data_IF_046207134901
#
_entry.id   IF_046207134901
#
_cell.length_a   1.000
_cell.length_b   1.000
_cell.length_c   1.000
_cell.angle_alpha   90.00
_cell.angle_beta   90.00
_cell.angle_gamma   90.00
#
_symmetry.space_group_name_H-M   'P 1'
#
loop_
_entity.id
_entity.type
_entity.pdbx_description
1 polymer ?
#
# COMPACT_ATOMS: atom_id res chain seq x y z
N UNK A 1 28.46 88.52 -3.20
CA UNK A 1 29.88 88.24 -3.11
C UNK A 1 29.26 86.94 -2.42
N UNK A 2 30.08 85.71 -2.34
CA UNK A 2 29.63 84.38 -2.74
C UNK A 2 28.79 84.01 -1.75
N UNK A 3 28.31 83.36 -1.63
CA UNK A 3 27.28 82.04 -1.05
C UNK A 3 28.49 80.68 -1.24
N UNK A 4 28.90 80.21 -0.01
CA UNK A 4 29.32 78.83 0.21
C UNK A 4 28.31 78.02 0.12
N UNK A 5 28.22 76.73 -0.23
CA UNK A 5 27.23 75.44 -0.29
C UNK A 5 28.58 74.64 0.76
N UNK A 6 28.25 74.21 2.15
CA UNK A 6 28.82 73.09 2.09
C UNK A 6 27.94 72.05 1.97
N UNK A 7 28.70 71.37 1.19
CA UNK A 7 28.11 69.18 1.14
C UNK A 7 28.31 68.60 2.23
N UNK A 8 27.03 67.78 2.29
CA UNK A 8 26.93 66.71 3.94
C UNK A 8 27.08 65.57 3.04
N UNK A 9 28.07 64.53 2.83
CA UNK A 9 27.81 63.19 1.95
C UNK A 9 26.77 62.30 2.96
N UNK A 10 25.99 62.23 2.21
CA UNK A 10 24.85 60.71 2.80
C UNK A 10 25.52 59.00 2.77
N UNK A 11 25.71 59.04 3.63
CA UNK A 11 26.22 57.48 4.25
C UNK A 11 24.76 56.56 4.24
N UNK A 12 24.64 56.49 3.34
CA UNK A 12 23.91 55.06 2.61
C UNK A 12 24.34 53.92 3.52
N UNK A 13 23.82 53.37 4.79
CA UNK A 13 23.77 51.93 5.34
C UNK A 13 23.21 50.74 4.68
N UNK A 14 23.78 50.36 3.88
CA UNK A 14 23.62 48.75 3.22
C UNK A 14 23.26 47.77 4.17
N UNK A 15 21.89 47.58 4.63
CA UNK A 15 21.93 46.19 5.79
C UNK A 15 21.79 45.02 4.65
N UNK A 16 22.61 44.09 5.11
CA UNK A 16 22.91 43.19 4.45
C UNK A 16 22.09 42.02 4.65
N UNK A 17 20.82 41.84 4.63
CA UNK A 17 19.75 40.89 5.10
C UNK A 17 20.35 39.29 4.96
N UNK A 18 20.83 38.69 5.65
CA UNK A 18 21.48 37.44 5.69
C UNK A 18 20.37 36.53 5.64
N UNK A 19 19.94 35.82 4.59
CA UNK A 19 18.98 35.17 4.80
C UNK A 19 19.36 33.65 5.05
N UNK A 20 19.35 32.99 6.36
CA UNK A 20 19.76 31.65 6.43
C UNK A 20 18.63 30.94 6.10
N UNK A 21 19.35 29.56 4.77
CA UNK A 21 17.95 29.00 4.77
C UNK A 21 17.67 28.08 6.22
N UNK A 22 16.41 28.52 6.01
CA UNK A 22 15.55 27.75 6.94
C UNK A 22 15.62 26.19 6.63
N UNK A 23 16.39 24.89 6.85
CA UNK A 23 16.16 24.25 6.98
C UNK A 23 14.76 23.20 7.70
N UNK A 24 13.80 22.96 6.52
CA UNK A 24 12.81 22.48 6.70
C UNK A 24 13.08 20.75 6.94
N UNK A 25 13.28 20.39 8.20
CA UNK A 25 13.64 19.19 8.58
C UNK A 25 12.55 17.88 8.26
N UNK A 26 12.80 17.24 7.67
CA UNK A 26 11.25 16.22 7.07
C UNK A 26 11.69 15.17 8.33
N UNK A 27 10.52 14.96 9.23
CA UNK A 27 10.72 14.32 10.15
C UNK A 27 10.62 12.50 9.43
N UNK A 28 11.43 11.61 10.51
CA UNK A 28 11.23 10.46 9.84
C UNK A 28 9.90 9.68 9.79
N UNK A 29 9.63 9.01 8.65
CA UNK A 29 8.29 8.57 7.98
C UNK A 29 8.20 6.69 8.32
N UNK A 30 7.27 6.22 8.30
CA UNK A 30 7.06 4.69 8.09
C UNK A 30 6.68 4.20 6.70
N UNK A 31 6.97 2.95 6.30
CA UNK A 31 5.86 2.41 5.26
C UNK A 31 4.95 2.38 5.46
N UNK A 32 3.75 1.89 5.00
CA UNK A 32 2.44 1.90 5.32
C UNK A 32 2.10 0.53 6.40
N UNK A 33 2.50 -0.44 6.13
CA UNK A 33 2.20 -1.45 7.49
C UNK A 33 2.57 -1.63 8.49
N UNK A 34 3.87 -0.54 8.87
CA UNK A 34 4.20 -0.76 10.25
C UNK A 34 3.22 0.02 10.96
N UNK A 35 2.49 0.44 11.46
CA UNK A 35 1.31 0.67 12.73
C UNK A 35 1.22 -0.21 13.41
N UNK A 36 0.21 0.16 14.36
CA UNK A 36 -0.54 -0.52 15.55
C UNK A 36 -1.27 -1.31 15.14
N UNK A 37 -0.79 -2.40 15.81
CA UNK A 37 -1.28 -3.60 15.39
C UNK A 37 -0.79 -4.90 14.59
N UNK A 38 0.38 -4.16 13.81
CA UNK A 38 0.88 -4.72 13.14
C UNK A 38 1.63 -6.35 13.22
N UNK A 39 1.93 -7.26 12.04
CA UNK A 39 2.21 -8.64 12.67
C UNK A 39 3.70 -8.69 11.56
N UNK A 40 4.71 -9.19 11.79
CA UNK A 40 6.04 -9.23 11.07
C UNK A 40 5.81 -10.57 10.95
N UNK A 41 6.73 -10.81 9.91
CA UNK A 41 7.11 -12.09 9.43
C UNK A 41 8.08 -12.76 10.51
N UNK A 42 8.08 -14.21 10.46
CA UNK A 42 8.78 -15.18 11.06
C UNK A 42 9.98 -15.86 10.27
N UNK A 43 11.14 -16.29 11.19
CA UNK A 43 11.67 -17.14 10.43
C UNK A 43 12.94 -17.01 9.06
N UNK A 44 12.52 -15.34 8.73
CA UNK A 44 13.37 -14.88 7.77
C UNK A 44 13.79 -13.45 7.91
N UNK A 45 14.98 -12.76 7.53
CA UNK A 45 14.82 -11.32 7.94
C UNK A 45 14.17 -10.32 7.14
N UNK A 46 13.33 -8.79 8.61
CA UNK A 46 12.74 -8.56 8.18
C UNK A 46 12.69 -7.09 8.09
N UNK A 47 12.54 -6.56 6.97
CA UNK A 47 12.95 -4.90 6.17
C UNK A 47 11.80 -4.20 7.43
N UNK A 48 12.73 -3.03 7.92
CA UNK A 48 11.60 -1.80 8.10
C UNK A 48 12.06 -0.44 7.37
N UNK A 49 11.47 0.47 6.88
CA UNK A 49 11.91 1.00 6.22
C UNK A 49 10.91 2.15 5.66
N UNK A 50 11.16 3.64 5.41
CA UNK A 50 10.73 4.97 5.77
C UNK A 50 11.40 5.76 4.93
N UNK A 51 11.09 6.77 5.01
CA UNK A 51 11.65 8.15 4.17
C UNK A 51 12.26 9.18 5.60
N UNK A 52 13.07 10.05 5.33
CA UNK A 52 13.99 11.01 6.18
C UNK A 52 14.54 11.43 5.90
N UNK A 53 15.38 12.94 6.31
CA UNK A 53 15.96 13.48 5.43
C UNK A 53 17.62 13.28 4.97
N UNK A 54 18.17 13.30 3.83
CA UNK A 54 19.20 13.15 3.23
C UNK A 54 20.57 12.82 4.82
N UNK A 55 20.81 11.67 4.68
CA UNK A 55 21.84 11.49 5.98
C UNK A 55 21.71 11.52 6.98
N UNK A 56 20.57 11.46 7.37
CA UNK A 56 19.71 11.20 8.80
C UNK A 56 20.19 9.64 9.64
N UNK A 57 20.55 9.60 10.28
CA UNK A 57 20.74 8.20 11.61
C UNK A 57 19.66 7.66 12.10
N UNK A 58 19.08 6.84 11.15
CA UNK A 58 17.71 5.75 11.70
C UNK A 58 18.34 4.75 12.56
N UNK A 59 17.67 4.49 13.68
CA UNK A 59 17.93 3.25 14.47
C UNK A 59 16.63 2.57 14.60
N UNK A 60 16.32 1.45 14.63
CA UNK A 60 14.75 0.48 14.91
C UNK A 60 15.19 -0.30 15.94
N UNK A 61 14.61 -0.69 16.85
CA UNK A 61 14.77 -1.58 18.17
C UNK A 61 13.35 -2.48 18.12
N UNK A 62 13.57 -3.60 17.91
CA UNK A 62 12.43 -4.85 18.28
C UNK A 62 12.76 -5.85 18.39
N UNK A 63 12.74 -6.85 19.52
CA UNK A 63 12.30 -8.26 20.06
C UNK A 63 13.94 -8.35 20.94
N UNK A 64 14.15 -7.12 20.94
CA UNK A 64 16.12 -7.10 21.44
C UNK A 64 17.07 -6.84 20.71
N UNK A 65 16.46 -6.74 18.94
CA UNK A 65 17.68 -6.85 18.34
C UNK A 65 17.60 -4.82 18.15
N UNK A 66 18.39 -4.52 17.68
CA UNK A 66 18.86 -2.87 17.19
C UNK A 66 19.31 -3.14 16.29
N UNK A 67 19.26 -2.16 15.14
CA UNK A 67 19.92 -1.86 13.57
C UNK A 67 19.96 -0.57 13.04
N UNK A 68 20.73 0.09 12.28
CA UNK A 68 20.47 1.44 11.93
C UNK A 68 21.32 1.14 10.91
N UNK A 69 20.56 2.56 10.02
CA UNK A 69 21.13 2.57 8.63
C UNK A 69 21.09 4.44 8.63
N UNK A 70 21.49 4.93 7.16
CA UNK A 70 21.26 6.39 7.17
C UNK A 70 20.31 6.33 6.28
N UNK A 71 19.74 7.29 6.04
CA UNK A 71 18.76 7.57 4.54
C UNK A 71 19.31 7.85 3.49
N UNK A 72 19.70 8.02 2.45
CA UNK A 72 20.11 7.82 0.97
C UNK A 72 19.67 9.50 0.60
N UNK A 73 20.37 9.73 -0.22
CA UNK A 73 20.58 11.17 -1.01
C UNK A 73 19.25 11.20 -1.82
N UNK A 74 18.06 10.04 -1.90
CA UNK A 74 16.88 10.16 -2.36
C UNK A 74 15.63 10.25 -0.44
N UNK A 75 16.25 10.21 0.31
CA UNK A 75 15.47 10.69 1.67
C UNK A 75 14.96 9.53 1.92
N UNK A 76 15.02 8.18 1.08
CA UNK A 76 14.86 6.84 1.88
C UNK A 76 15.76 5.66 2.28
N UNK A 77 15.23 4.99 3.13
CA UNK A 77 16.19 4.06 4.53
C UNK A 77 15.49 3.14 4.51
N UNK A 78 16.32 1.80 4.63
CA UNK A 78 16.13 0.52 5.15
C UNK A 78 16.51 -0.50 5.96
N UNK A 79 16.38 -0.36 7.11
CA UNK A 79 16.97 -2.12 7.91
C UNK A 79 16.16 -2.97 7.71
N UNK A 80 17.27 -4.05 8.38
CA UNK A 80 16.23 -5.43 8.33
C UNK A 80 16.76 -6.18 9.72
N UNK A 81 16.22 -6.55 10.36
CA UNK A 81 16.07 -7.28 11.21
C UNK A 81 16.58 -8.77 11.10
N UNK A 82 17.59 -9.40 11.78
CA UNK A 82 17.63 -10.94 11.50
C UNK A 82 16.44 -11.50 11.90
N UNK A 83 16.71 -12.53 11.36
CA UNK A 83 15.34 -13.59 11.53
C UNK A 83 14.54 -13.73 12.83
N UNK A 84 13.15 -13.26 12.83
CA UNK A 84 12.40 -13.18 14.31
C UNK A 84 11.93 -14.24 14.39
N UNK A 85 11.99 -14.58 15.51
CA UNK A 85 11.61 -15.79 16.41
C UNK A 85 9.70 -15.42 16.50
N UNK A 86 8.99 -16.48 16.28
CA UNK A 86 7.66 -16.35 16.14
C UNK A 86 7.22 -16.02 17.82
N UNK A 87 5.97 -14.99 18.24
CA UNK A 87 5.39 -14.44 19.15
C UNK A 87 4.21 -14.06 19.31
N UNK A 88 3.18 -14.75 20.26
CA UNK A 88 2.13 -14.36 20.75
C UNK A 88 2.01 -13.26 21.55
N UNK A 89 2.80 -12.74 22.20
CA UNK A 89 3.73 -11.87 23.10
C UNK A 89 3.95 -10.77 22.42
N UNK A 90 3.29 -9.42 22.26
CA UNK A 90 2.67 -8.44 21.34
C UNK A 90 4.18 -7.34 21.79
N UNK A 91 5.08 -6.59 20.89
CA UNK A 91 5.65 -5.98 21.18
C UNK A 91 6.04 -4.64 20.71
N UNK A 92 6.70 -3.62 21.06
CA UNK A 92 6.32 -2.07 20.35
C UNK A 92 7.86 -2.56 19.81
N UNK A 93 7.39 -1.83 18.12
CA UNK A 93 8.91 -1.56 17.16
C UNK A 93 8.93 0.04 17.57
N UNK A 94 10.14 0.47 17.74
CA UNK A 94 11.00 1.63 18.05
C UNK A 94 11.65 2.11 16.93
N UNK A 95 11.44 2.98 16.57
CA UNK A 95 11.95 3.67 15.08
C UNK A 95 12.72 5.30 15.54
N UNK A 96 13.99 5.15 15.38
CA UNK A 96 14.58 6.95 16.36
C UNK A 96 15.28 7.70 15.18
N UNK A 97 15.19 8.68 15.09
CA UNK A 97 15.71 9.65 14.46
C UNK A 97 15.83 10.93 15.08
N UNK A 98 15.59 11.60 14.37
CA UNK A 98 15.38 13.11 14.89
C UNK A 98 13.98 13.83 15.20
N UNK A 99 13.07 12.54 15.20
CA UNK A 99 11.60 11.95 15.89
C UNK A 99 11.88 10.22 16.25
N UNK A 100 11.26 10.36 17.12
CA UNK A 100 10.58 9.17 17.56
C UNK A 100 9.23 8.25 16.96
N UNK A 101 9.25 7.26 16.34
CA UNK A 101 8.01 6.70 15.94
C UNK A 101 8.12 5.32 17.24
N UNK A 102 6.73 5.39 17.84
CA UNK A 102 6.54 3.65 18.52
C UNK A 102 5.17 3.37 18.12
N UNK A 103 5.23 2.26 17.59
CA UNK A 103 4.76 1.36 16.85
C UNK A 103 3.91 0.52 17.85
N UNK A 104 2.48 -0.11 18.64
CA UNK A 104 2.45 -0.69 19.41
C UNK A 104 1.58 -2.01 18.91
N UNK A 105 1.70 -2.94 20.18
CA UNK A 105 0.76 -4.12 19.49
C UNK A 105 1.55 -4.98 18.45
N UNK A 106 3.12 -5.04 18.40
CA UNK A 106 3.27 -6.13 17.14
C UNK A 106 3.81 -7.09 17.16
N UNK A 107 3.19 -8.10 16.24
CA UNK A 107 3.26 -9.26 17.05
C UNK A 107 4.38 -9.86 15.92
N UNK A 108 4.88 -11.11 16.37
CA UNK A 108 5.18 -12.08 15.17
C UNK A 108 4.85 -13.21 14.69
N UNK A 109 4.74 -13.73 13.77
CA UNK A 109 4.34 -14.90 12.72
C UNK A 109 4.41 -14.89 11.28
N UNK A 110 3.02 -15.85 11.11
CA UNK A 110 3.47 -15.59 8.93
C UNK A 110 2.49 -14.66 8.79
N UNK A 111 3.28 -13.71 7.44
CA UNK A 111 2.80 -12.89 6.65
C UNK A 111 2.23 -13.10 5.30
N UNK A 112 0.86 -12.92 4.79
CA UNK A 112 0.37 -13.39 4.13
C UNK A 112 0.25 -12.24 2.81
N UNK A 113 0.44 -11.95 1.43
CA UNK A 113 -0.68 -11.32 0.46
C UNK A 113 -1.69 -11.99 0.25
N UNK A 114 -2.34 -11.38 0.70
CA UNK A 114 -3.95 -11.63 -0.54
C UNK A 114 -4.60 -10.99 -1.78
N UNK A 115 -4.54 -11.04 -2.60
CA UNK A 115 -4.88 -10.29 -3.28
C UNK A 115 -5.95 -10.88 -4.99
N UNK A 116 -6.60 -10.01 -5.68
CA UNK A 116 -7.21 -10.54 -6.03
C UNK A 116 -8.43 -9.53 -7.01
N UNK A 117 -9.74 -10.31 -7.32
CA UNK A 117 -10.92 -9.55 -7.30
C UNK A 117 -11.93 -9.61 -6.16
N UNK A 118 -13.30 -9.63 -6.80
CA UNK A 118 -14.31 -9.48 -5.94
C UNK A 118 -14.41 -10.77 -4.72
N UNK A 119 -14.00 -12.04 -5.38
CA UNK A 119 -14.07 -12.99 -4.61
C UNK A 119 -12.98 -13.11 -3.59
N UNK A 120 -11.85 -12.75 -3.99
CA UNK A 120 -10.84 -12.19 -2.43
C UNK A 120 -11.21 -11.38 -1.69
N UNK A 121 -11.87 -10.20 -2.27
CA UNK A 121 -12.45 -9.05 -1.51
C UNK A 121 -13.54 -9.61 -0.44
N UNK A 122 -14.62 -10.17 -0.75
CA UNK A 122 -16.02 -10.91 -0.12
C UNK A 122 -15.74 -10.79 1.05
N UNK A 123 -16.53 -10.18 1.52
CA UNK A 123 -16.45 -9.77 3.56
C UNK A 123 -16.94 -11.32 4.48
N UNK A 124 -16.47 -11.47 5.22
CA UNK A 124 -16.58 -12.36 6.16
C UNK A 124 -18.68 -12.48 6.61
N UNK A 125 -19.12 -11.27 6.78
CA UNK A 125 -20.43 -10.79 7.38
C UNK A 125 -21.70 -11.57 6.49
N UNK A 126 -20.95 -11.80 4.95
CA UNK A 126 -21.70 -12.39 4.08
C UNK A 126 -22.06 -13.75 3.98
N UNK A 127 -21.13 -14.27 4.84
CA UNK A 127 -20.73 -15.77 4.35
C UNK A 127 -21.00 -16.42 5.82
N UNK A 128 -21.07 -15.75 7.03
CA UNK A 128 -21.24 -16.35 8.22
C UNK A 128 -22.39 -15.39 8.85
N UNK A 129 -23.17 -16.30 9.00
CA UNK A 129 -24.29 -15.52 10.37
C UNK A 129 -23.41 -14.68 11.45
N UNK A 130 -24.78 -13.74 12.10
CA UNK A 130 -24.07 -12.89 12.97
C UNK A 130 -23.36 -13.32 14.47
N UNK A 131 -24.23 -14.70 15.05
CA UNK A 131 -23.82 -15.91 15.56
C UNK A 131 -22.54 -16.06 15.61
N UNK A 132 -22.09 -16.66 14.93
CA UNK A 132 -20.56 -17.26 13.94
C UNK A 132 -19.52 -15.95 14.31
N UNK A 133 -20.06 -15.03 13.87
CA UNK A 133 -19.30 -13.52 13.69
C UNK A 133 -18.76 -13.09 15.18
N UNK A 134 -20.11 -13.00 15.82
CA UNK A 134 -19.86 -12.94 17.17
C UNK A 134 -19.25 -13.81 18.43
N UNK A 135 -19.14 -15.05 17.99
CA UNK A 135 -18.12 -16.12 18.72
C UNK A 135 -16.56 -15.95 18.12
N UNK A 136 -16.51 -15.49 17.26
CA UNK A 136 -15.35 -15.29 17.07
C UNK A 136 -14.44 -14.23 17.67
N UNK A 137 -13.31 -14.88 18.83
CA UNK A 137 -12.19 -14.26 19.10
C UNK A 137 -10.75 -14.96 18.91
N UNK A 138 -10.66 -14.07 17.51
CA UNK A 138 -9.05 -14.92 17.57
C UNK A 138 -8.16 -13.51 17.24
N UNK A 139 -7.50 -13.00 17.98
CA UNK A 139 -6.88 -11.58 17.87
C UNK A 139 -5.04 -11.52 17.71
N UNK A 140 -4.93 -13.04 17.53
CA UNK A 140 -3.70 -13.00 17.05
C UNK A 140 -3.44 -13.50 15.35
N UNK A 141 -4.96 -13.63 15.05
CA UNK A 141 -5.21 -13.43 13.37
C UNK A 141 -5.50 -12.03 12.90
N UNK A 142 -4.54 -11.19 12.11
CA UNK A 142 -4.72 -9.60 11.58
C UNK A 142 -4.81 -9.48 10.28
N UNK A 143 -5.72 -8.26 9.98
CA UNK A 143 -6.09 -7.95 8.32
C UNK A 143 -5.42 -6.46 8.33
N UNK A 144 -4.55 -6.32 7.04
CA UNK A 144 -4.52 -4.71 6.78
C UNK A 144 -4.73 -5.24 5.09
N UNK A 145 -6.01 -4.33 5.49
CA UNK A 145 -6.57 -3.74 4.23
C UNK A 145 -6.38 -2.53 3.63
N UNK A 146 -5.50 -2.71 2.71
CA UNK A 146 -5.37 -1.49 1.93
C UNK A 146 -6.32 -0.68 0.87
N UNK A 147 -6.36 0.62 1.03
CA UNK A 147 -7.17 1.08 0.71
C UNK A 147 -7.14 1.23 -0.85
N UNK A 148 -8.16 0.67 -1.65
CA UNK A 148 -8.50 1.04 -3.03
C UNK A 148 -7.65 2.64 -3.48
N UNK A 149 -6.75 1.84 -4.06
CA UNK A 149 -6.08 3.05 -4.43
C UNK A 149 -5.41 2.94 -5.97
N UNK A 150 -5.20 3.75 -7.68
CA UNK A 150 -4.59 3.72 -8.27
C UNK A 150 -3.41 4.54 -8.86
N UNK A 151 -2.40 3.98 -9.45
CA UNK A 151 -1.26 4.45 -9.59
C UNK A 151 -0.57 4.66 -10.58
N UNK A 152 -0.15 5.46 -11.66
CA UNK A 152 0.81 5.13 -12.92
C UNK A 152 1.85 4.68 -12.19
N UNK A 153 2.24 5.00 -11.37
CA UNK A 153 3.97 5.13 -10.93
C UNK A 153 3.77 4.04 -9.76
N UNK A 154 4.55 3.11 -9.29
CA UNK A 154 4.47 2.83 -7.76
C UNK A 154 4.38 3.77 -6.73
N UNK A 155 3.35 3.76 -6.18
CA UNK A 155 3.23 4.58 -5.02
C UNK A 155 4.70 4.32 -3.55
N UNK A 156 4.57 5.76 -2.59
CA UNK A 156 5.30 5.04 -1.34
C UNK A 156 4.84 5.05 -0.55
N UNK A 157 2.79 4.68 -0.59
CA UNK A 157 2.25 4.69 0.84
C UNK A 157 0.84 4.12 -0.03
N UNK A 158 0.29 3.63 0.92
CA UNK A 158 -1.38 3.16 0.51
C UNK A 158 -1.93 3.40 2.01
N UNK A 159 -2.74 4.19 2.08
CA UNK A 159 -3.85 3.82 2.90
C UNK A 159 -4.26 2.92 3.79
N UNK A 160 -4.54 2.20 4.75
CA UNK A 160 -4.67 1.13 5.35
C UNK A 160 -4.17 1.16 7.06
N UNK A 161 -4.72 0.14 7.86
CA UNK A 161 -5.22 0.02 8.93
C UNK A 161 -5.13 -1.37 9.83
N UNK A 162 -4.49 -1.67 10.16
CA UNK A 162 -4.62 -3.63 11.12
C UNK A 162 -5.73 -3.51 12.14
N UNK A 163 -6.36 -4.32 11.75
CA UNK A 163 -7.43 -4.91 12.45
C UNK A 163 -7.38 -6.27 12.77
N UNK A 164 -7.59 -6.69 14.40
CA UNK A 164 -7.60 -8.17 14.69
C UNK A 164 -9.06 -8.72 14.37
N UNK A 165 -8.83 -10.28 14.57
CA UNK A 165 -10.52 -11.06 14.00
C UNK A 165 -11.01 -10.82 15.63
N UNK A 166 -11.45 -10.08 15.60
CA UNK A 166 -12.88 -9.98 16.67
C UNK A 166 -13.92 -9.51 16.43
N UNK A 167 -14.49 -9.82 17.05
CA UNK A 167 -16.74 -9.38 16.52
C UNK A 167 -16.87 -8.27 15.91
N UNK A 168 -15.88 -7.03 16.41
CA UNK A 168 -16.27 -6.16 15.81
C UNK A 168 -15.78 -5.66 14.59
N UNK A 169 -15.07 -6.53 14.15
CA UNK A 169 -13.78 -6.29 12.84
C UNK A 169 -13.99 -7.18 11.94
N UNK A 170 -13.97 -8.77 12.37
CA UNK A 170 -13.56 -9.83 11.90
C UNK A 170 -14.86 -9.64 10.40
N UNK A 171 -15.84 -8.98 10.73
CA UNK A 171 -16.98 -8.92 9.78
C UNK A 171 -16.75 -8.73 8.56
N UNK A 172 -15.74 -7.43 8.61
CA UNK A 172 -15.31 -6.81 7.37
C UNK A 172 -13.74 -7.31 6.47
N UNK A 173 -13.64 -8.85 7.06
CA UNK A 173 -12.13 -9.16 6.62
C UNK A 173 -12.91 -10.03 5.14
N UNK A 174 -11.61 -10.51 4.54
CA UNK A 174 -12.05 -11.17 3.39
C UNK A 174 -12.36 -12.75 4.00
N UNK A 175 -13.55 -13.19 3.22
CA UNK A 175 -13.75 -14.53 4.04
C UNK A 175 -12.68 -15.43 3.34
N UNK A 176 -12.19 -15.62 2.03
CA UNK A 176 -11.15 -16.73 1.73
C UNK A 176 -9.71 -15.97 2.75
N UNK A 177 -9.23 -15.17 3.00
CA UNK A 177 -8.02 -14.89 3.77
C UNK A 177 -8.30 -14.95 5.14
N UNK A 178 -8.92 -14.52 5.83
CA UNK A 178 -9.70 -15.23 7.37
C UNK A 178 -9.62 -16.72 7.61
N UNK A 179 -10.68 -17.85 6.19
CA UNK A 179 -10.21 -19.00 6.60
C UNK A 179 -8.80 -19.47 6.20
N UNK A 180 -8.59 -19.01 5.53
CA UNK A 180 -6.98 -19.25 5.15
C UNK A 180 -5.82 -19.19 6.20
N UNK A 181 -5.95 -17.74 6.83
CA UNK A 181 -5.00 -17.64 7.99
C UNK A 181 -5.64 -18.11 9.40
N UNK A 182 -6.69 -18.80 9.26
CA UNK A 182 -7.27 -19.76 10.89
C UNK A 182 -6.61 -20.85 10.62
N UNK A 183 -6.55 -21.41 9.83
CA UNK A 183 -5.97 -22.76 9.35
C UNK A 183 -4.71 -22.66 9.41
N UNK A 184 -3.59 -21.70 8.77
CA UNK A 184 -2.61 -21.76 9.09
C UNK A 184 -2.59 -21.56 10.69
N UNK A 185 -2.87 -20.67 11.21
CA UNK A 185 -2.74 -19.92 12.88
C UNK A 185 -3.05 -21.45 13.41
N UNK A 186 -4.42 -22.07 13.23
CA UNK A 186 -4.77 -23.30 14.43
C UNK A 186 -3.43 -25.02 13.93
N UNK A 187 -2.48 -25.07 12.62
CA UNK A 187 -1.62 -25.19 12.70
C UNK A 187 -0.59 -25.04 13.04
N UNK A 188 -0.34 -24.25 12.96
CA UNK A 188 1.38 -23.90 13.22
C UNK A 188 1.13 -22.96 14.95
N UNK A 189 0.09 -23.12 15.24
CA UNK A 189 -0.08 -22.15 16.95
C UNK A 189 0.73 -20.98 16.51
N UNK A 190 0.72 -20.03 15.86
CA UNK A 190 1.52 -18.53 15.67
C UNK A 190 0.43 -17.27 15.17
N UNK A 191 0.87 -16.16 15.25
CA UNK A 191 0.05 -15.00 14.51
C UNK A 191 0.18 -15.11 13.64
N UNK A 192 -1.05 -14.37 12.44
CA UNK A 192 -1.12 -14.31 10.93
C UNK A 192 -1.30 -13.14 10.74
N UNK A 193 -0.20 -12.00 9.96
CA UNK A 193 -1.05 -11.19 9.27
C UNK A 193 -1.15 -11.50 8.01
N UNK A 194 -2.90 -10.73 7.49
CA UNK A 194 -2.83 -10.75 6.62
C UNK A 194 -3.04 -9.08 5.56
N UNK A 195 -1.75 -9.21 4.44
CA UNK A 195 -2.45 -7.65 3.48
C UNK A 195 -3.46 -8.22 2.38
N UNK A 196 -4.56 -7.20 2.53
CA UNK A 196 -5.38 -7.67 1.69
C UNK A 196 -4.97 -6.29 0.93
N UNK A 197 -4.66 -6.66 -0.47
CA UNK A 197 -4.96 -5.73 -1.84
C UNK A 197 -5.83 -6.85 -2.82
N UNK A 198 -6.99 -6.33 -2.41
CA UNK A 198 -8.36 -6.89 -3.29
C UNK A 198 -9.20 -5.49 -4.17
N UNK A 199 -9.85 -5.30 -5.07
CA UNK A 199 -10.43 -5.04 -6.00
C UNK A 199 -11.74 -5.42 -6.66
N UNK A 200 -12.87 -5.71 -6.31
CA UNK A 200 -14.06 -6.41 -7.17
C UNK A 200 -14.13 -5.82 -8.32
N UNK A 201 -14.52 -6.40 -9.99
CA UNK A 201 -14.57 -6.38 -11.02
C UNK A 201 -13.02 -5.97 -11.86
N UNK A 202 -12.20 -5.98 -11.21
CA UNK A 202 -10.33 -5.62 -12.01
C UNK A 202 -10.03 -6.95 -12.30
N UNK A 203 -9.43 -6.63 -14.25
CA UNK A 203 -8.83 -8.05 -14.74
C UNK A 203 -7.14 -8.25 -13.95
N UNK A 204 -6.81 -8.85 -14.41
CA UNK A 204 -5.24 -9.16 -14.40
C UNK A 204 -4.23 -8.55 -14.29
N UNK A 205 -4.25 -6.71 -15.47
CA UNK A 205 -3.28 -6.27 -16.02
C UNK A 205 -2.95 -5.47 -15.36
N UNK A 206 -4.37 -4.54 -14.67
CA UNK A 206 -4.02 -3.78 -13.23
C UNK A 206 -3.24 -4.52 -11.95
N UNK A 207 -2.69 -5.98 -11.73
CA UNK A 207 -1.71 -6.42 -10.88
C UNK A 207 -0.79 -6.58 -10.94
N UNK A 208 0.15 -6.71 -12.06
CA UNK A 208 1.38 -6.79 -12.75
C UNK A 208 1.89 -5.64 -12.47
N UNK A 209 3.26 -6.00 -12.40
CA UNK A 209 3.77 -5.32 -11.70
C UNK A 209 4.83 -4.46 -13.32
N UNK A 210 4.92 -3.18 -13.06
CA UNK A 210 5.64 -2.50 -14.43
C UNK A 210 7.50 -3.23 -14.63
N UNK A 211 8.23 -3.77 -14.20
CA UNK A 211 8.92 -4.70 -14.90
C UNK A 211 8.59 -5.65 -15.00
N UNK A 212 7.74 -6.33 -14.51
CA UNK A 212 7.61 -7.77 -14.93
C UNK A 212 6.54 -8.05 -16.28
N UNK A 213 6.15 -6.60 -16.75
CA UNK A 213 5.81 -6.51 -18.39
C UNK A 213 6.81 -5.91 -19.12
N UNK A 214 7.64 -5.40 -18.28
CA UNK A 214 8.84 -4.78 -19.46
C UNK A 214 9.76 -6.35 -20.00
N UNK A 215 10.12 -7.42 -18.61
CA UNK A 215 10.75 -8.19 -18.88
C UNK A 215 9.83 -9.57 -19.74
N UNK A 216 8.78 -9.88 -19.35
CA UNK A 216 8.12 -10.87 -20.10
C UNK A 216 7.92 -11.08 -21.30
N UNK A 217 8.31 -11.54 -22.31
CA UNK A 217 8.36 -11.69 -23.79
C UNK A 217 6.60 -11.91 -24.28
N UNK A 218 6.06 -11.14 -24.67
CA UNK A 218 4.49 -11.10 -25.15
C UNK A 218 4.05 -9.97 -24.72
N UNK A 219 4.62 -9.45 -23.47
CA UNK A 219 3.57 -8.23 -22.95
C UNK A 219 4.42 -7.28 -22.95
N UNK A 220 6.05 -7.08 -23.23
CA UNK A 220 6.85 -5.80 -23.59
C UNK A 220 6.11 -5.00 -24.57
N UNK A 221 6.09 -5.36 -25.85
CA UNK A 221 5.41 -4.16 -26.53
C UNK A 221 4.24 -3.09 -26.41
N UNK A 222 3.35 -3.97 -25.86
CA UNK A 222 1.94 -3.36 -25.77
C UNK A 222 2.19 -2.81 -24.56
N UNK A 223 3.08 -2.80 -23.38
CA UNK A 223 3.65 -2.11 -22.26
C UNK A 223 4.16 -0.98 -22.99
N UNK A 224 4.96 -1.01 -23.40
CA UNK A 224 5.97 -0.06 -24.36
C UNK A 224 5.09 1.47 -25.28
N UNK A 225 3.69 0.57 -25.60
CA UNK A 225 2.90 1.48 -25.95
C UNK A 225 1.83 2.27 -25.04
N UNK A 226 2.06 1.41 -23.83
CA UNK A 226 0.74 2.38 -23.13
C UNK A 226 2.06 3.21 -21.67
N UNK A 227 3.32 2.76 -21.65
CA UNK A 227 4.20 3.68 -21.36
C UNK A 227 3.90 5.38 -22.01
N UNK A 228 3.67 5.15 -23.20
CA UNK A 228 3.78 6.74 -24.55
C UNK A 228 2.35 7.12 -24.16
N UNK A 229 1.49 6.11 -23.69
CA UNK A 229 -0.27 6.90 -23.71
C UNK A 229 0.44 8.34 -23.29
N UNK A 230 -0.92 8.93 -23.34
CA UNK A 230 -1.54 10.40 -22.82
C UNK A 230 -1.45 10.50 -21.24
N UNK A 231 -1.53 11.36 -20.84
CA UNK A 231 -1.15 11.12 -19.13
C UNK A 231 -1.85 12.71 -19.04
N UNK A 232 -3.42 12.18 -17.98
CA UNK A 232 -3.92 14.00 -17.09
C UNK A 232 -2.61 14.68 -17.06
N UNK A 233 -2.89 16.37 -17.34
CA UNK A 233 -1.40 17.14 -17.01
C UNK A 233 -1.99 17.07 -15.24
N UNK A 234 -1.08 17.50 -14.37
CA UNK A 234 -1.25 17.45 -13.35
C UNK A 234 -2.82 19.01 -12.64
N UNK A 235 -2.82 20.13 -13.52
CA UNK A 235 -3.77 21.15 -13.80
C UNK A 235 -5.20 20.02 -13.88
N UNK A 236 -5.48 18.94 -14.80
CA UNK A 236 -6.67 18.33 -15.33
C UNK A 236 -7.31 17.51 -13.96
N UNK A 237 -5.90 17.10 -13.46
CA UNK A 237 -6.17 16.04 -12.19
C UNK A 237 -6.93 16.92 -11.14
N UNK A 238 -5.91 18.18 -10.73
CA UNK A 238 -6.07 18.96 -9.45
C UNK A 238 -7.43 19.37 -9.92
N UNK A 239 -7.82 20.00 -11.34
CA UNK A 239 -9.46 20.32 -11.69
C UNK A 239 -10.28 19.33 -11.23
N UNK A 240 -10.71 17.81 -11.93
CA UNK A 240 -10.88 16.74 -11.31
C UNK A 240 -11.29 16.22 -10.16
N UNK A 241 -10.19 16.76 -9.38
CA UNK A 241 -10.08 16.12 -7.51
C UNK A 241 -11.20 16.90 -7.24
N UNK A 242 -10.95 18.33 -7.42
CA UNK A 242 -11.73 19.50 -6.94
C UNK A 242 -13.46 19.08 -7.06
N UNK A 243 -13.91 18.59 -8.47
CA UNK A 243 -14.93 18.29 -8.37
C UNK A 243 -15.54 17.23 -8.34
N UNK A 244 -14.93 16.68 -8.15
CA UNK A 244 -15.04 14.30 -7.83
C UNK A 244 -15.10 14.63 -5.92
N UNK A 245 -14.15 15.60 -5.13
CA UNK A 245 -14.51 15.87 -3.71
C UNK A 245 -15.98 16.48 -3.54
N UNK A 246 -16.26 17.72 -4.44
CA UNK A 246 -17.62 17.95 -3.98
C UNK A 246 -18.77 17.39 -4.38
N UNK A 247 -18.47 16.79 -5.09
CA UNK A 247 -19.92 15.81 -5.81
C UNK A 247 -19.88 14.66 -4.67
N UNK A 248 -18.47 13.90 -4.43
CA UNK A 248 -18.80 12.84 -3.39
C UNK A 248 -19.74 13.62 -2.23
N UNK A 249 -18.92 14.80 -1.38
CA UNK A 249 -19.70 15.82 -0.48
C UNK A 249 -21.12 15.39 -0.42
N UNK A 250 -21.64 15.92 -1.68
CA UNK A 250 -23.42 16.42 -2.02
C UNK A 250 -23.65 15.15 -1.59
N UNK A 251 -23.01 13.99 -2.37
CA UNK A 251 -23.61 12.92 -2.53
C UNK A 251 -24.04 12.16 -0.94
N UNK A 252 -22.74 12.10 -0.38
CA UNK A 252 -22.60 11.53 1.50
C UNK A 252 -23.88 12.44 2.07
N UNK A 253 -23.76 13.87 1.96
CA UNK A 253 -24.83 14.48 2.62
C UNK A 253 -26.19 14.13 2.48
N UNK A 254 -26.69 13.48 1.15
CA UNK A 254 -27.62 13.43 0.35
C UNK A 254 -27.85 11.70 0.68
N UNK A 255 -27.50 10.90 0.97
CA UNK A 255 -27.45 9.75 1.81
C UNK A 255 -27.02 10.18 3.37
N UNK A 256 -26.70 10.41 3.67
CA UNK A 256 -26.74 11.01 5.29
C UNK A 256 -28.60 11.52 5.46
N UNK A 257 -28.86 12.47 4.91
CA UNK A 257 -30.23 12.52 4.61
C UNK A 257 -31.44 11.75 4.39
N UNK A 258 -30.67 10.96 4.14
CA UNK A 258 -31.63 9.75 2.95
C UNK A 258 -32.32 10.07 2.25
N UNK A 259 -32.00 11.40 1.12
CA UNK A 259 -32.38 11.80 -0.03
C UNK A 259 -31.98 10.88 -0.98
N UNK A 260 -32.59 11.38 -2.07
CA UNK A 260 -31.85 10.68 -3.60
C UNK A 260 -31.49 11.75 -4.07
N UNK A 261 -30.17 11.14 -5.16
CA UNK A 261 -28.42 11.78 -5.19
C UNK A 261 -28.57 11.26 -6.85
N UNK A 262 -28.88 12.38 -7.97
CA UNK A 262 -29.22 11.67 -9.20
C UNK A 262 -28.16 12.50 -9.86
N UNK A 263 -27.11 12.92 -9.26
CA UNK A 263 -26.56 14.12 -9.94
C UNK A 263 -25.19 13.20 -10.48
N UNK A 264 -24.47 13.02 -11.78
CA UNK A 264 -23.69 12.32 -12.69
C UNK A 264 -22.42 12.64 -11.80
N UNK A 265 -21.67 11.08 -11.44
CA UNK A 265 -20.44 11.87 -11.24
C UNK A 265 -19.49 12.64 -12.47
N UNK A 266 -18.33 13.27 -11.96
CA UNK A 266 -17.39 14.33 -13.07
C UNK A 266 -16.45 13.10 -14.11
N UNK A 267 -17.00 13.80 -14.92
CA UNK A 267 -15.86 13.16 -16.40
C UNK A 267 -14.66 13.09 -15.76
N UNK A 268 -14.31 12.09 -15.40
CA UNK A 268 -13.08 11.44 -15.27
C UNK A 268 -11.59 12.25 -16.73
N UNK A 269 -10.57 13.11 -16.70
CA UNK A 269 -10.38 13.52 -18.10
C UNK A 269 -9.44 12.29 -18.33
N UNK A 270 -9.01 12.28 -19.76
CA UNK A 270 -8.37 11.24 -20.43
C UNK A 270 -6.94 11.09 -20.51
N UNK A 271 -6.50 10.14 -19.55
CA UNK A 271 -5.28 9.63 -19.53
C UNK A 271 -5.04 9.73 -17.52
N UNK A 272 -5.66 9.67 -16.78
CA UNK A 272 -6.20 9.42 -15.73
C UNK A 272 -5.89 7.66 -15.73
N UNK A 273 -5.44 7.16 -14.43
CA UNK A 273 -5.17 5.73 -14.32
C UNK A 273 -6.59 4.96 -13.30
N UNK A 274 -7.09 4.22 -13.70
CA UNK A 274 -8.42 3.38 -13.28
C UNK A 274 -8.09 2.06 -12.85
N UNK A 275 -8.76 1.22 -12.15
CA UNK A 275 -8.63 -0.12 -11.88
C UNK A 275 -8.31 -1.09 -12.71
N UNK A 276 -8.50 -0.46 -14.18
CA UNK A 276 -8.56 -1.51 -15.28
C UNK A 276 -7.30 -0.97 -15.64
N UNK A 277 -6.61 0.02 -15.88
CA UNK A 277 -5.34 0.37 -15.90
C UNK A 277 -4.22 -0.26 -16.12
N UNK A 278 -3.40 -0.95 -16.91
CA UNK A 278 -2.10 -1.84 -16.51
C UNK A 278 -1.47 -1.01 -15.88
N UNK A 279 -1.11 -1.87 -14.88
CA UNK A 279 -0.07 -1.28 -13.55
C UNK A 279 -0.70 -0.66 -11.96
N UNK A 280 -2.06 -0.29 -12.56
CA UNK A 280 -2.30 0.84 -11.66
C UNK A 280 -2.59 -0.03 -10.39
N UNK A 281 -3.37 -0.78 -10.11
CA UNK A 281 -3.32 -1.58 -8.64
C UNK A 281 -2.30 -2.02 -8.45
N UNK A 282 -1.83 -2.70 -8.59
CA UNK A 282 -0.21 -2.74 -8.05
C UNK A 282 0.60 -1.82 -8.18
N UNK A 283 0.73 -0.43 -8.45
CA UNK A 283 1.42 0.96 -8.28
C UNK A 283 0.52 1.26 -6.94
N UNK A 284 -0.49 1.13 -6.78
CA UNK A 284 -1.45 1.98 -5.67
C UNK A 284 -1.93 1.35 -4.53
N UNK A 285 -1.55 -0.49 -4.94
CA UNK A 285 -1.86 -1.14 -3.25
C UNK A 285 -0.91 -1.88 -2.88
N UNK A 286 -0.12 -2.54 -4.18
CA UNK A 286 1.02 -3.72 -3.50
C UNK A 286 2.47 -3.42 -3.85
N UNK A 287 2.83 -2.59 -4.83
CA UNK A 287 4.10 -1.76 -4.57
C UNK A 287 4.65 -0.84 -3.25
N UNK A 288 3.63 -0.36 -2.25
CA UNK A 288 3.48 0.27 -1.39
C UNK A 288 3.78 -0.62 -0.35
N UNK A 289 3.36 -1.68 0.40
CA UNK A 289 3.46 -2.99 0.73
C UNK A 289 4.98 -3.08 0.87
N UNK A 290 5.98 -3.49 -0.49
CA UNK A 290 6.71 -3.77 -0.91
C UNK A 290 8.00 -3.32 0.05
N UNK A 291 9.01 -3.79 -0.12
CA UNK A 291 9.92 -4.91 0.23
C UNK A 291 9.46 -5.76 1.59
N UNK A 292 8.17 -5.93 1.67
CA UNK A 292 7.94 -6.49 3.40
C UNK A 292 8.66 -7.89 3.32
N UNK A 293 8.62 -8.47 4.27
CA UNK A 293 9.13 -10.10 4.61
C UNK A 293 7.69 -10.90 4.63
N UNK A 294 7.27 -11.90 3.48
CA UNK A 294 6.11 -12.72 3.17
C UNK A 294 6.53 -13.74 3.39
N UNK A 295 5.50 -14.53 3.74
CA UNK A 295 5.47 -16.11 4.40
C UNK A 295 4.79 -16.99 2.44
N UNK A 296 3.95 -16.06 1.46
CA UNK A 296 3.98 -16.39 0.55
C UNK A 296 2.30 -15.32 0.37
N UNK A 297 1.79 -15.44 -0.92
CA UNK A 297 0.65 -14.92 -1.55
C UNK A 297 -0.18 -16.01 -2.08
N UNK A 298 -1.50 -15.31 -1.67
CA UNK A 298 -3.27 -16.10 -2.52
C UNK A 298 -3.14 -15.30 -3.54
N UNK A 299 -4.28 -15.96 -4.72
CA UNK A 299 -4.65 -14.91 -5.54
C UNK A 299 -5.70 -15.54 -5.82
N UNK A 300 -6.99 -14.73 -5.76
CA UNK A 300 -8.25 -15.44 -6.30
C UNK A 300 -8.46 -14.15 -7.31
N UNK A 301 -8.35 -14.28 -9.11
CA UNK A 301 -8.98 -13.71 -9.52
C UNK A 301 -9.24 -14.34 -11.11
N UNK A 302 -10.35 -13.76 -12.10
CA UNK A 302 -9.97 -14.46 -13.56
C UNK A 302 -11.42 -14.29 -13.74
N UNK A 303 -12.83 -13.82 -13.33
CA UNK A 303 -14.00 -13.42 -14.05
C UNK A 303 -13.81 -12.49 -14.86
N UNK A 304 -13.16 -11.24 -14.77
CA UNK A 304 -13.16 -10.50 -15.34
C UNK A 304 -11.86 -10.87 -16.68
N UNK A 305 -11.27 -11.65 -17.00
CA UNK A 305 -10.28 -11.95 -17.71
C UNK A 305 -11.52 -13.31 -19.49
N UNK A 306 -12.71 -13.90 -18.22
CA UNK A 306 -13.22 -15.11 -19.51
C UNK A 306 -13.35 -14.88 -20.69
N UNK A 307 -14.17 -13.69 -21.17
CA UNK A 307 -14.41 -13.30 -21.84
C UNK A 307 -12.75 -12.84 -23.04
N UNK A 308 -11.66 -13.00 -22.32
CA UNK A 308 -10.32 -13.48 -23.13
C UNK A 308 -9.35 -13.73 -22.81
N UNK A 309 -9.56 -15.21 -22.55
CA UNK A 309 -9.00 -15.69 -21.22
C UNK A 309 -7.79 -16.08 -21.82
N UNK A 310 -7.67 -16.11 -23.30
CA UNK A 310 -5.84 -16.42 -24.01
C UNK A 310 -5.27 -15.67 -23.52
N UNK A 311 -3.62 -15.73 -22.97
CA UNK A 311 -2.70 -15.56 -22.37
C UNK A 311 -2.93 -14.56 -20.91
N UNK A 312 -4.08 -15.20 -20.32
CA UNK A 312 -4.52 -15.05 -18.85
C UNK A 312 -3.13 -16.24 -18.04
N UNK A 313 -2.44 -17.38 -18.35
CA UNK A 313 -1.56 -17.87 -18.36
C UNK A 313 -0.23 -16.67 -18.49
N UNK A 314 0.28 -16.44 -19.38
CA UNK A 314 1.55 -15.65 -19.80
C UNK A 314 1.12 -14.30 -18.59
N UNK A 315 0.18 -13.67 -18.27
CA UNK A 315 -0.12 -12.53 -17.60
C UNK A 315 -0.14 -13.01 -16.27
N UNK A 316 -0.62 -14.36 -15.74
CA UNK A 316 0.11 -15.02 -14.18
C UNK A 316 1.24 -15.39 -14.13
N UNK A 317 2.24 -15.30 -14.67
CA UNK A 317 3.15 -15.59 -14.75
C UNK A 317 4.04 -14.05 -14.49
N UNK A 318 3.80 -13.54 -15.28
CA UNK A 318 4.12 -11.85 -14.93
C UNK A 318 3.81 -11.67 -14.01
N UNK A 319 2.83 -11.71 -13.29
CA UNK A 319 2.31 -11.13 -11.80
C UNK A 319 3.17 -11.63 -10.84
N UNK A 320 3.33 -13.22 -10.80
CA UNK A 320 3.95 -14.27 -10.06
C UNK A 320 5.48 -13.62 -9.76
N UNK A 321 5.99 -13.54 -11.10
CA UNK A 321 7.48 -13.00 -11.26
C UNK A 321 7.87 -11.35 -10.58
N UNK A 322 6.57 -10.77 -10.64
CA UNK A 322 6.50 -8.86 -10.50
C UNK A 322 6.67 -8.98 -9.27
N UNK A 323 5.91 -9.97 -8.49
CA UNK A 323 5.55 -10.17 -6.69
C UNK A 323 7.09 -11.00 -6.24
N UNK A 324 8.12 -11.65 -6.63
CA UNK A 324 9.05 -12.03 -6.55
C UNK A 324 9.99 -11.51 -6.54
N UNK A 325 9.99 -10.41 -7.44
CA UNK A 325 11.01 -9.25 -7.97
C UNK A 325 10.58 -8.12 -6.91
N UNK A 326 9.70 -7.10 -6.82
CA UNK A 326 9.10 -5.99 -5.84
C UNK A 326 9.93 -6.80 -4.40
N UNK A 327 8.91 -7.89 -3.97
CA UNK A 327 8.92 -8.38 -2.20
C UNK A 327 10.62 -8.98 -1.97
N UNK A 328 11.36 -8.84 -3.04
CA UNK A 328 12.98 -9.65 -3.26
C UNK A 328 12.70 -11.26 -2.58
N UNK A 329 12.40 -12.02 -2.92
CA UNK A 329 11.86 -13.24 -2.71
C UNK A 329 11.44 -13.90 -3.59
N UNK A 330 12.65 -14.60 -4.61
CA UNK A 330 12.83 -15.58 -5.71
C UNK A 330 11.69 -16.65 -5.71
N UNK A 331 12.01 -16.84 -4.72
CA UNK A 331 11.02 -18.69 -4.23
C UNK A 331 10.12 -18.39 -3.80
N UNK A 332 9.11 -16.95 -3.74
CA UNK A 332 8.03 -16.50 -2.72
C UNK A 332 7.27 -17.49 -3.64
N UNK A 333 6.32 -18.52 -2.68
CA UNK A 333 4.76 -18.93 -3.07
C UNK A 333 3.65 -18.29 -3.35
N UNK A 334 3.30 -18.58 -4.41
CA UNK A 334 1.66 -18.11 -4.46
C UNK A 334 1.26 -18.69 -5.14
N UNK A 335 -0.34 -19.28 -4.02
CA UNK A 335 -1.11 -19.95 -4.60
C UNK A 335 -2.30 -19.30 -5.30
N UNK A 336 -3.06 -20.12 -6.79
CA UNK A 336 -4.11 -19.28 -6.75
C UNK A 336 -5.56 -20.08 -6.99
N UNK A 337 -6.38 -19.63 -7.01
CA UNK A 337 -7.65 -20.27 -7.08
C UNK A 337 -8.48 -20.53 -8.74
N UNK A 338 -8.54 -21.62 -8.70
CA UNK A 338 -9.18 -22.19 -10.34
C UNK A 338 -10.87 -21.60 -10.03
N UNK A 339 -11.15 -20.99 -11.02
CA UNK A 339 -12.53 -20.63 -10.63
C UNK A 339 -13.39 -21.78 -10.79
N UNK A 340 -15.10 -21.64 -10.46
CA UNK A 340 -15.78 -22.60 -10.75
C UNK A 340 -15.94 -22.67 -12.08
N UNK A 341 -16.64 -23.75 -12.43
CA UNK A 341 -17.28 -24.14 -13.74
C UNK A 341 -18.06 -23.02 -13.78
N UNK A 342 -18.42 -21.96 -14.65
CA UNK A 342 -19.71 -21.27 -14.68
C UNK A 342 -20.35 -21.56 -16.34
N UNK A 343 -21.49 -22.42 -15.65
CA UNK A 343 -21.80 -23.12 -17.17
C UNK A 343 -23.03 -22.21 -17.76
N UNK A 344 -22.93 -21.63 -18.30
CA UNK A 344 -23.83 -20.94 -19.40
C UNK A 344 -25.16 -21.88 -19.71
N UNK A 345 -26.38 -22.15 -18.90
CA UNK A 345 -27.30 -23.16 -18.62
C UNK A 345 -27.94 -22.93 -20.53
#
# INVERSE_FOLDING_TARGET
>A
MLNVAVSRPLLLTLAAVVVFPLHVHAAVTLAPLFRDGAVLQRGMPVPVWGTADAGEKITATFAGQQVSATAGADGRWKVAFNPLIASAESRDLVVKGTNTLTIRDVLVGEVWLASGQSNMEWPLSYVASKAEIAAVNAPLIRQFKAAKTVAFTPASTVEGTWAPALPATVGQFSAVAYFFALEIHRRLNVPVGILNGSWGGSGIDPWIAPDAYRTTPGLSAAFTHFEKGPRATPSERAAYETLRTAWEKARDAAKAAKQPFNEPAPKAPAGLPSYRTITALNNGMIAPLAPSALRGAIWYQGESNTAHASGYALRLTALVNGWRTQFAQPDLPVYWVQLPNFDHG
#
